data_IF_848160100292
#
_entry.id   IF_848160100292
#
_cell.length_a   1.000
_cell.length_b   1.000
_cell.length_c   1.000
_cell.angle_alpha   90.00
_cell.angle_beta   90.00
_cell.angle_gamma   90.00
#
_symmetry.space_group_name_H-M   'P 1'
#
loop_
_entity.id
_entity.type
_entity.pdbx_description
1 polymer ?
#
# COMPACT_ATOMS: atom_id res chain seq x y z
N UNK A 1 44.88 -6.56 -4.45
CA UNK A 1 43.43 -7.02 -4.76
C UNK A 1 42.41 -7.66 -4.00
N UNK A 2 42.46 -8.21 -2.40
CA UNK A 2 41.63 -8.72 -1.95
C UNK A 2 40.72 -7.28 -1.58
N UNK A 3 41.47 -6.38 -1.12
CA UNK A 3 40.46 -4.85 -0.45
C UNK A 3 39.14 -4.33 -1.38
N UNK A 4 39.71 -4.67 -2.28
CA UNK A 4 38.52 -4.37 -3.34
C UNK A 4 37.48 -5.25 -3.58
N UNK A 5 37.98 -6.62 -3.53
CA UNK A 5 36.94 -7.68 -3.60
C UNK A 5 35.99 -7.70 -2.40
N UNK A 6 36.21 -7.36 -0.98
CA UNK A 6 35.50 -6.84 0.00
C UNK A 6 34.69 -5.98 -0.01
N UNK A 7 34.85 -4.80 -0.41
CA UNK A 7 34.11 -3.56 -0.98
C UNK A 7 32.76 -3.67 -2.15
N UNK A 8 33.27 -4.82 -3.10
CA UNK A 8 31.91 -5.08 -3.84
C UNK A 8 31.30 -6.16 -3.63
N UNK A 9 31.58 -7.44 -2.26
CA UNK A 9 30.50 -8.12 -1.72
C UNK A 9 29.76 -6.96 -0.62
N UNK A 10 30.41 -6.12 0.06
CA UNK A 10 29.90 -5.21 0.76
C UNK A 10 28.56 -4.16 0.06
N UNK A 11 28.70 -3.90 -0.76
CA UNK A 11 27.65 -3.16 -1.86
C UNK A 11 26.56 -3.97 -2.32
N UNK A 12 27.26 -5.13 -2.83
CA UNK A 12 25.89 -6.18 -3.33
C UNK A 12 25.18 -6.69 -2.39
N UNK A 13 25.63 -6.64 -0.98
CA UNK A 13 24.77 -7.34 0.40
C UNK A 13 24.02 -5.96 0.73
N UNK A 14 24.19 -4.32 0.70
CA UNK A 14 23.60 -3.51 1.00
C UNK A 14 22.26 -3.26 -0.10
N UNK A 15 22.26 -3.91 -1.51
CA UNK A 15 21.13 -4.10 -2.73
C UNK A 15 19.96 -4.56 -2.07
N UNK A 16 20.62 -6.29 -1.50
CA UNK A 16 19.50 -7.17 -1.07
C UNK A 16 18.40 -6.47 0.12
N UNK A 17 19.03 -5.91 0.73
CA UNK A 17 17.67 -5.36 2.02
C UNK A 17 17.28 -4.27 1.86
N UNK A 18 17.24 -3.44 0.61
CA UNK A 18 16.42 -2.74 0.00
C UNK A 18 15.08 -2.99 -0.65
N UNK A 19 15.66 -4.35 -1.48
CA UNK A 19 14.26 -4.92 -1.73
C UNK A 19 13.37 -6.01 -1.12
N UNK A 20 13.89 -6.31 0.33
CA UNK A 20 13.52 -6.96 1.29
C UNK A 20 12.53 -6.17 1.94
N UNK A 21 13.05 -4.47 2.30
CA UNK A 21 12.38 -3.82 2.39
C UNK A 21 10.46 -3.55 2.12
N UNK A 22 10.59 -3.25 0.61
CA UNK A 22 9.09 -3.69 -0.32
C UNK A 22 8.69 -4.92 -0.12
N UNK A 23 8.94 -6.13 -0.34
CA UNK A 23 8.04 -7.72 0.48
C UNK A 23 7.50 -7.91 1.91
N UNK A 24 8.81 -6.86 2.99
CA UNK A 24 7.87 -6.78 4.52
C UNK A 24 6.84 -5.96 4.12
N UNK A 25 6.92 -5.28 3.85
CA UNK A 25 5.75 -3.45 3.36
C UNK A 25 5.20 -4.66 3.64
N UNK A 26 4.52 -4.96 1.93
CA UNK A 26 3.63 -6.28 1.67
C UNK A 26 2.87 -6.94 2.01
N UNK A 27 4.14 -7.62 3.24
CA UNK A 27 3.63 -9.17 3.81
C UNK A 27 2.69 -8.69 5.30
N UNK A 28 3.34 -7.36 5.69
CA UNK A 28 3.09 -7.09 7.14
C UNK A 28 1.79 -6.09 7.13
N UNK A 29 1.43 -5.86 5.73
CA UNK A 29 0.06 -4.93 5.62
C UNK A 29 -1.40 -5.58 6.12
N UNK A 30 -1.79 -4.73 7.20
CA UNK A 30 -2.69 -5.47 7.98
C UNK A 30 -3.87 -4.80 8.19
N UNK A 31 -4.13 -3.83 6.89
CA UNK A 31 -5.70 -2.93 6.25
C UNK A 31 -6.47 -4.41 6.00
N UNK A 32 -7.48 -4.13 6.89
CA UNK A 32 -8.91 -4.75 6.69
C UNK A 32 -9.79 -4.24 5.42
N UNK A 33 -10.45 -4.86 4.68
CA UNK A 33 -11.46 -4.00 3.83
C UNK A 33 -12.38 -3.15 4.42
N UNK A 34 -12.43 -3.39 5.80
CA UNK A 34 -13.38 -2.57 6.32
C UNK A 34 -12.67 -1.01 6.19
N UNK A 35 -11.00 -1.49 6.81
CA UNK A 35 -10.38 -0.16 7.11
C UNK A 35 -10.30 0.45 5.75
N UNK A 36 -10.12 -0.33 4.40
CA UNK A 36 -9.64 0.54 3.11
C UNK A 36 -11.15 1.34 3.03
N UNK A 37 -12.40 0.88 3.10
CA UNK A 37 -14.03 1.29 2.63
C UNK A 37 -14.25 2.69 3.72
N UNK A 38 -14.06 2.96 5.19
CA UNK A 38 -13.94 3.80 5.51
C UNK A 38 -13.01 4.49 5.57
N UNK A 39 -11.17 4.45 5.29
CA UNK A 39 -10.24 5.59 4.90
C UNK A 39 -11.18 5.98 3.81
N UNK A 40 -11.02 5.39 2.64
CA UNK A 40 -11.25 5.97 1.16
C UNK A 40 -12.83 6.84 1.27
N UNK A 41 -13.43 6.39 1.85
CA UNK A 41 -15.03 6.88 2.15
C UNK A 41 -14.96 7.85 2.52
N UNK A 42 -14.12 8.87 3.50
CA UNK A 42 -14.09 9.94 4.06
C UNK A 42 -13.26 10.83 3.09
N UNK A 43 -12.61 10.42 2.19
CA UNK A 43 -12.06 11.26 1.49
C UNK A 43 -12.53 11.47 -0.18
N UNK A 44 -13.60 10.58 -0.14
CA UNK A 44 -14.55 10.63 -1.40
C UNK A 44 -15.97 11.34 -1.30
N UNK A 45 -16.19 11.60 0.18
CA UNK A 45 -16.99 12.22 0.95
C UNK A 45 -18.27 11.74 0.89
N UNK A 46 -18.36 9.85 0.97
CA UNK A 46 -19.14 9.14 0.86
C UNK A 46 -19.46 8.32 2.30
N UNK A 47 -20.80 7.24 2.75
CA UNK A 47 -20.54 6.40 3.49
C UNK A 47 -20.20 5.53 3.01
N UNK A 48 -19.07 4.45 4.28
CA UNK A 48 -18.61 3.18 3.76
C UNK A 48 -19.41 2.55 2.85
N UNK A 49 -20.56 2.23 3.65
CA UNK A 49 -21.84 1.22 3.12
C UNK A 49 -22.31 1.41 2.31
N UNK A 50 -21.84 2.62 1.05
CA UNK A 50 -21.99 2.85 -0.38
C UNK A 50 -20.96 3.00 -1.26
N UNK A 51 -19.79 1.93 -0.98
CA UNK A 51 -18.83 1.64 -1.64
C UNK A 51 -18.91 -0.15 -1.52
N UNK A 52 -18.36 -0.34 -2.25
CA UNK A 52 -18.00 -2.14 -2.64
C UNK A 52 -16.26 -2.17 -2.83
N UNK A 53 -15.68 -2.69 -1.94
CA UNK A 53 -14.65 -3.22 -2.92
C UNK A 53 -13.92 -4.26 -3.59
N UNK A 54 -13.84 -3.71 -5.19
CA UNK A 54 -13.98 -4.21 -6.37
C UNK A 54 -12.66 -5.46 -6.03
N UNK A 55 -11.93 -4.74 -6.03
CA UNK A 55 -10.61 -5.58 -6.12
C UNK A 55 -9.15 -4.81 -5.27
N UNK A 56 -8.26 -5.42 -4.96
CA UNK A 56 -7.51 -4.62 -3.53
C UNK A 56 -6.01 -5.50 -3.98
N UNK A 57 -5.24 -5.02 -3.89
CA UNK A 57 -4.03 -5.36 -3.90
C UNK A 57 -3.03 -4.46 -3.16
N UNK A 58 -1.71 -5.38 -2.82
CA UNK A 58 -0.74 -4.50 -2.24
C UNK A 58 0.73 -4.51 -2.77
N UNK A 59 1.46 -3.85 -2.47
CA UNK A 59 2.75 -3.64 -3.57
C UNK A 59 3.48 -2.55 -2.66
N UNK A 60 4.92 -2.82 -2.04
CA UNK A 60 5.51 -2.40 -1.07
C UNK A 60 5.08 -1.63 0.04
N UNK A 61 4.89 -0.29 0.58
CA UNK A 61 3.91 -0.07 1.03
C UNK A 61 2.92 1.00 0.92
N UNK A 62 1.88 0.28 -0.34
CA UNK A 62 1.15 1.21 -0.87
C UNK A 62 -0.39 -0.24 -1.08
N UNK A 63 -1.49 -0.06 -0.55
CA UNK A 63 -2.66 -0.77 -1.04
C UNK A 63 -3.48 -0.06 -1.89
N UNK A 64 -3.40 -0.82 -3.52
CA UNK A 64 -4.08 -0.57 -4.16
C UNK A 64 -5.48 -0.49 -4.14
N UNK A 65 -6.53 -0.02 -4.27
CA UNK A 65 -8.58 -0.34 -3.75
C UNK A 65 -8.73 0.17 -5.40
N UNK A 66 -9.54 -0.35 -6.17
CA UNK A 66 -10.81 -0.16 -7.10
C UNK A 66 -12.38 -0.24 -6.28
N UNK A 67 -12.64 0.54 -6.02
CA UNK A 67 -14.18 0.66 -5.19
C UNK A 67 -15.18 0.91 -6.39
N UNK A 68 -15.96 0.08 -6.08
CA UNK A 68 -17.62 0.49 -6.90
C UNK A 68 -18.74 1.32 -5.85
N UNK A 69 -18.98 2.89 -6.21
CA UNK A 69 -20.26 2.89 -5.36
C UNK A 69 -21.63 2.54 -5.67
N UNK A 70 -22.59 2.69 -4.66
CA UNK A 70 -24.05 2.13 -4.93
C UNK A 70 -24.52 3.00 -6.69
N UNK A 71 -24.26 3.91 -6.73
CA UNK A 71 -24.90 4.80 -8.14
C UNK A 71 -23.75 3.86 -9.37
N UNK A 72 -22.89 3.32 -9.26
CA UNK A 72 -22.43 2.22 -10.67
C UNK A 72 -21.28 3.18 -10.42
N UNK A 73 -20.82 4.39 -9.92
CA UNK A 73 -19.21 4.97 -10.36
C UNK A 73 -18.29 4.09 -9.61
N UNK A 74 -16.93 4.01 -10.58
CA UNK A 74 -16.17 3.14 -10.13
C UNK A 74 -14.67 4.21 -9.66
N UNK A 75 -13.91 3.99 -8.32
CA UNK A 75 -12.80 5.01 -8.30
C UNK A 75 -11.40 4.06 -8.18
N UNK A 76 -9.97 4.68 -8.75
CA UNK A 76 -8.92 4.20 -8.20
C UNK A 76 -8.25 4.58 -6.92
N UNK A 77 -8.24 3.76 -5.97
CA UNK A 77 -8.02 4.24 -4.56
C UNK A 77 -6.26 4.24 -4.23
N UNK A 78 -5.14 5.09 -3.39
CA UNK A 78 -3.98 4.32 -3.14
C UNK A 78 -3.76 4.70 -1.50
N UNK A 79 -3.87 3.79 -0.63
CA UNK A 79 -4.13 3.64 0.52
C UNK A 79 -1.91 3.59 0.86
N UNK A 80 -1.55 4.86 1.04
CA UNK A 80 -0.25 4.14 1.64
C UNK A 80 0.29 4.27 3.15
N UNK A 81 0.59 3.14 3.70
CA UNK A 81 0.87 2.70 4.94
C UNK A 81 0.38 1.28 5.56
N UNK A 82 -0.28 1.31 6.36
CA UNK A 82 -0.93 -0.03 7.46
C UNK A 82 -0.06 -1.12 7.07
N UNK A 83 1.16 -1.03 7.39
CA UNK A 83 2.22 -1.68 7.31
C UNK A 83 2.71 -1.85 8.57
N UNK A 84 3.96 -2.72 9.56
CA UNK A 84 4.74 -2.78 9.76
C UNK A 84 5.51 -1.69 10.10
N UNK A 85 6.13 -1.56 8.68
CA UNK A 85 7.29 -0.14 8.28
C UNK A 85 6.48 1.34 9.14
N UNK A 86 5.23 1.35 9.30
CA UNK A 86 4.42 2.55 9.12
C UNK A 86 3.93 2.43 10.44
N UNK A 87 4.12 1.52 11.25
CA UNK A 87 3.45 0.78 12.78
C UNK A 87 1.77 0.77 12.51
N UNK A 88 1.37 0.76 10.97
CA UNK A 88 0.09 0.63 11.21
C UNK A 88 -0.77 1.97 10.83
N UNK A 89 -0.33 2.99 10.72
CA UNK A 89 -0.03 4.41 10.47
C UNK A 89 -0.54 4.25 8.65
N UNK A 90 -1.51 5.49 8.31
CA UNK A 90 -1.73 5.68 7.15
C UNK A 90 -1.37 6.98 6.57
N UNK A 91 -1.34 7.30 5.51
CA UNK A 91 -1.63 8.95 5.00
C UNK A 91 -3.13 8.78 4.46
N UNK A 92 -3.69 10.09 4.05
CA UNK A 92 -4.96 10.19 3.79
C UNK A 92 -5.12 9.18 2.26
N UNK A 93 -5.71 8.67 2.14
CA UNK A 93 -6.05 7.99 0.68
C UNK A 93 -6.05 8.74 -0.97
N UNK A 94 -5.70 8.94 -1.57
CA UNK A 94 -5.74 9.32 -2.51
C UNK A 94 -6.59 8.29 -3.78
N UNK A 95 -7.72 9.23 -4.16
CA UNK A 95 -8.86 8.32 -5.14
C UNK A 95 -9.39 9.32 -6.58
N UNK A 96 -8.91 8.69 -6.94
CA UNK A 96 -9.02 9.06 -8.71
C UNK A 96 -10.26 8.37 -9.46
N UNK A 97 -11.42 9.07 -10.27
CA UNK A 97 -12.51 8.82 -11.22
C UNK A 97 -11.75 7.65 -11.61
N UNK A 98 -12.28 5.91 -12.24
CA UNK A 98 -11.87 5.25 -13.15
C UNK A 98 -13.23 5.39 -14.46
#
# INVERSE_FOLDING_TARGET
MRIRSFVFVALAAGCGLVSGCSAIATKTNSLSDADILSKTSGVLGLSPSDLTLVNRRTEGVNTYATLRTKSGKTYACTVNGGNLLSFGMTNPPVCNPM
#
